data_IF_514259651976
#
_entry.id   IF_514259651976
#
_cell.length_a   1.000
_cell.length_b   1.000
_cell.length_c   1.000
_cell.angle_alpha   90.00
_cell.angle_beta   90.00
_cell.angle_gamma   90.00
#
_symmetry.space_group_name_H-M   'P 1'
#
loop_
_entity.id
_entity.type
_entity.pdbx_description
1 polymer ?
#
# COMPACT_ATOMS: atom_id res chain seq x y z
N UNK A 1 -39.79 -25.49 -21.51
CA UNK A 1 -39.35 -24.66 -20.46
C UNK A 1 -37.78 -24.21 -21.14
N UNK A 2 -37.54 -23.23 -21.30
CA UNK A 2 -36.17 -22.10 -21.37
C UNK A 2 -35.47 -22.06 -20.30
N UNK A 3 -34.75 -22.60 -20.27
CA UNK A 3 -33.11 -22.47 -19.25
C UNK A 3 -32.91 -21.17 -19.58
N UNK A 4 -32.89 -20.57 -18.39
CA UNK A 4 -32.47 -19.00 -18.99
C UNK A 4 -30.64 -19.34 -18.48
N UNK A 5 -30.17 -18.97 -19.54
CA UNK A 5 -28.73 -18.63 -19.46
C UNK A 5 -28.34 -18.09 -18.32
N UNK A 6 -27.74 -17.83 -17.10
CA UNK A 6 -27.53 -16.74 -16.39
C UNK A 6 -26.52 -16.12 -16.90
N UNK A 7 -26.62 -14.81 -16.53
CA UNK A 7 -26.11 -13.39 -17.47
C UNK A 7 -24.13 -13.88 -16.69
N UNK A 8 -23.51 -13.43 -17.54
CA UNK A 8 -21.87 -13.43 -17.62
C UNK A 8 -21.31 -12.64 -16.22
N UNK A 9 -22.48 -11.89 -15.35
CA UNK A 9 -22.69 -10.92 -14.29
C UNK A 9 -22.70 -11.54 -13.37
N UNK A 10 -23.72 -12.30 -13.32
CA UNK A 10 -24.45 -13.20 -12.63
C UNK A 10 -23.50 -14.24 -11.99
N UNK A 11 -22.89 -14.72 -13.42
CA UNK A 11 -22.06 -15.98 -12.68
C UNK A 11 -20.63 -15.47 -12.02
N UNK A 12 -19.88 -13.96 -12.15
CA UNK A 12 -19.01 -13.43 -11.57
C UNK A 12 -19.30 -13.44 -9.98
N UNK A 13 -20.89 -13.07 -10.00
CA UNK A 13 -20.88 -12.56 -8.84
C UNK A 13 -20.97 -13.72 -7.96
N UNK A 14 -21.59 -14.98 -8.06
CA UNK A 14 -21.66 -16.02 -7.52
C UNK A 14 -20.00 -16.34 -7.25
N UNK A 15 -19.28 -16.19 -8.61
CA UNK A 15 -17.40 -17.36 -8.21
C UNK A 15 -17.21 -16.06 -7.18
N UNK A 16 -17.19 -14.93 -7.18
CA UNK A 16 -16.62 -14.19 -6.29
C UNK A 16 -16.87 -13.95 -4.85
N UNK A 17 -18.01 -14.60 -4.66
CA UNK A 17 -18.75 -15.44 -3.26
C UNK A 17 -17.86 -16.01 -2.78
N UNK A 18 -18.12 -17.54 -4.15
CA UNK A 18 -16.88 -18.44 -3.63
C UNK A 18 -15.55 -18.41 -2.90
N UNK A 19 -15.16 -17.55 -3.99
CA UNK A 19 -13.77 -17.79 -3.78
C UNK A 19 -13.30 -16.52 -2.40
N UNK A 20 -14.40 -15.54 -2.36
CA UNK A 20 -14.14 -15.22 -1.41
C UNK A 20 -14.01 -15.35 0.33
N UNK A 21 -15.18 -16.74 0.55
CA UNK A 21 -15.47 -18.01 1.32
C UNK A 21 -14.18 -19.14 1.56
N UNK A 22 -13.40 -19.22 0.26
CA UNK A 22 -12.17 -19.79 0.20
C UNK A 22 -11.11 -18.84 0.91
N UNK A 23 -10.92 -17.85 0.74
CA UNK A 23 -9.97 -17.07 0.96
C UNK A 23 -10.24 -16.93 2.83
N UNK A 24 -11.36 -16.50 3.89
CA UNK A 24 -11.65 -16.77 4.71
C UNK A 24 -11.15 -17.80 4.97
N UNK A 25 -11.78 -19.18 4.41
CA UNK A 25 -11.57 -20.30 4.99
C UNK A 25 -10.08 -20.57 5.34
N UNK A 26 -9.28 -20.24 4.55
CA UNK A 26 -7.65 -20.77 4.06
C UNK A 26 -6.84 -19.56 5.14
N UNK A 27 -7.22 -18.35 5.36
CA UNK A 27 -6.84 -16.86 5.90
C UNK A 27 -7.34 -17.45 7.67
N UNK A 28 -8.51 -18.06 8.06
CA UNK A 28 -8.69 -18.79 9.87
C UNK A 28 -7.71 -19.89 10.00
N UNK A 29 -7.36 -20.67 8.85
CA UNK A 29 -6.44 -21.57 9.14
C UNK A 29 -5.09 -21.26 9.22
N UNK A 30 -4.48 -20.48 8.72
CA UNK A 30 -2.97 -19.62 8.57
C UNK A 30 -3.12 -19.36 9.82
N UNK A 31 -3.80 -18.79 10.59
CA UNK A 31 -3.47 -17.89 11.85
C UNK A 31 -2.66 -18.45 12.42
N UNK A 32 -1.65 -17.93 13.38
CA UNK A 32 -0.71 -17.83 14.52
C UNK A 32 -1.54 -18.09 15.26
N UNK A 33 -0.91 -19.47 16.11
CA UNK A 33 -1.41 -19.34 17.75
C UNK A 33 -1.09 -18.13 18.33
N UNK A 34 -1.65 -18.29 19.37
CA UNK A 34 -1.53 -16.43 20.37
C UNK A 34 -0.30 -16.66 20.87
N UNK A 35 0.69 -17.90 21.17
CA UNK A 35 1.80 -17.66 21.89
C UNK A 35 2.92 -17.30 20.18
N UNK A 36 2.76 -17.03 19.41
CA UNK A 36 4.15 -17.36 18.11
C UNK A 36 4.43 -15.33 17.72
N UNK A 37 3.73 -14.55 18.00
CA UNK A 37 3.85 -12.97 17.68
C UNK A 37 3.17 -12.14 18.43
N UNK A 38 3.72 -11.33 19.05
CA UNK A 38 3.23 -9.66 18.91
C UNK A 38 1.76 -9.78 19.84
N UNK A 39 1.51 -9.65 20.44
CA UNK A 39 -0.25 -10.38 20.84
C UNK A 39 -0.29 -8.81 21.71
N UNK A 40 0.43 -8.45 22.70
CA UNK A 40 0.23 -7.18 23.20
C UNK A 40 0.60 -5.90 22.60
N UNK A 41 0.77 -6.01 20.81
CA UNK A 41 0.62 -5.34 20.11
C UNK A 41 -0.61 -4.84 19.47
N UNK A 42 -1.48 -5.92 19.27
CA UNK A 42 -2.66 -6.06 18.77
C UNK A 42 -3.84 -5.71 20.01
N UNK A 43 -3.47 -5.95 20.72
CA UNK A 43 -4.28 -5.69 22.17
C UNK A 43 -4.18 -4.09 22.85
N UNK A 44 -2.94 -3.67 22.44
CA UNK A 44 -2.89 -1.99 23.23
C UNK A 44 -3.19 -1.39 21.99
N UNK A 45 -3.30 -2.00 20.79
CA UNK A 45 -3.76 -0.89 19.88
C UNK A 45 -5.56 -1.12 19.67
N UNK A 46 -5.81 -2.34 19.33
CA UNK A 46 -7.13 -2.58 19.52
C UNK A 46 -8.48 -2.41 20.94
N UNK A 47 -7.19 -1.96 22.32
CA UNK A 47 -7.93 -1.21 23.14
C UNK A 47 -7.73 0.39 23.05
N UNK A 48 -6.69 1.02 22.94
CA UNK A 48 -6.77 2.49 22.12
C UNK A 48 -8.03 2.82 21.39
N UNK A 49 -7.83 2.15 20.46
CA UNK A 49 -9.46 1.83 19.12
C UNK A 49 -10.41 1.93 19.49
N UNK A 50 -10.65 1.65 21.06
CA UNK A 50 -11.94 1.56 21.48
C UNK A 50 -12.24 3.06 22.40
N UNK A 51 -11.55 4.04 22.51
CA UNK A 51 -11.58 5.39 22.61
C UNK A 51 -10.85 6.31 21.50
N UNK A 52 -11.67 6.66 21.13
CA UNK A 52 -11.59 8.11 19.89
C UNK A 52 -10.01 8.92 20.60
N UNK A 53 -10.41 9.26 21.91
CA UNK A 53 -9.66 10.78 22.51
C UNK A 53 -8.38 10.24 23.02
N UNK A 54 -8.08 9.06 23.38
CA UNK A 54 -7.21 8.20 23.39
C UNK A 54 -5.99 7.89 22.33
N UNK A 55 -6.83 7.30 21.35
CA UNK A 55 -6.04 7.19 19.92
C UNK A 55 -5.86 8.14 19.48
N UNK A 56 -6.09 9.49 19.12
CA UNK A 56 -5.91 10.61 19.10
C UNK A 56 -4.34 11.19 19.35
N UNK A 57 -4.70 11.12 20.72
CA UNK A 57 -3.27 11.65 21.90
C UNK A 57 -2.05 10.51 21.65
N UNK A 58 -2.66 9.02 21.63
CA UNK A 58 -1.46 8.20 21.56
C UNK A 58 -0.68 8.73 19.75
N UNK A 59 -1.45 8.90 18.94
CA UNK A 59 -0.90 8.99 17.50
C UNK A 59 -0.59 10.28 17.41
N UNK A 60 -0.62 11.51 18.32
CA UNK A 60 -0.09 12.52 18.39
C UNK A 60 1.66 12.12 19.45
N UNK A 61 1.52 11.34 20.56
CA UNK A 61 2.67 11.06 20.88
C UNK A 61 3.74 10.35 19.76
N UNK A 62 3.45 9.36 19.62
CA UNK A 62 3.92 9.11 18.14
C UNK A 62 4.52 9.48 17.24
N UNK A 63 3.54 10.37 16.50
CA UNK A 63 4.08 11.34 15.65
C UNK A 63 5.42 12.28 16.06
N UNK A 64 5.08 12.83 17.35
CA UNK A 64 6.41 13.80 17.73
C UNK A 64 7.93 13.18 18.43
N UNK A 65 7.73 11.73 19.09
CA UNK A 65 8.67 10.41 18.88
C UNK A 65 9.68 11.49 18.75
N UNK A 66 9.89 11.26 16.85
CA UNK A 66 11.32 11.51 16.06
C UNK A 66 12.12 12.99 16.08
N UNK A 67 11.80 13.70 16.68
CA UNK A 67 11.81 14.96 16.99
C UNK A 67 12.53 15.16 18.43
N UNK A 68 12.08 14.21 19.29
CA UNK A 68 12.36 13.64 20.65
C UNK A 68 13.76 13.90 20.70
N UNK A 69 14.78 14.52 21.15
CA UNK A 69 16.11 13.93 21.63
C UNK A 69 16.30 13.19 22.61
N UNK A 70 16.03 13.54 23.99
CA UNK A 70 16.35 13.27 25.09
C UNK A 70 15.04 12.04 25.73
N UNK A 71 15.48 11.68 26.64
CA UNK A 71 14.76 10.74 27.70
C UNK A 71 13.75 11.48 28.15
N UNK A 72 13.70 12.80 28.66
CA UNK A 72 13.13 13.95 29.78
C UNK A 72 11.67 14.57 28.19
N UNK A 73 11.95 14.69 26.91
CA UNK A 73 11.40 15.37 26.38
C UNK A 73 10.22 14.21 25.96
N UNK A 74 10.98 13.01 25.76
CA UNK A 74 9.93 12.05 25.83
C UNK A 74 9.15 11.42 26.86
N UNK A 75 9.40 11.26 27.82
CA UNK A 75 8.43 11.00 29.28
C UNK A 75 7.80 12.27 29.57
N UNK A 76 8.27 13.73 28.87
CA UNK A 76 6.94 15.20 29.24
C UNK A 76 5.80 14.89 28.44
N UNK A 77 6.52 14.54 27.22
CA UNK A 77 5.52 14.09 26.18
C UNK A 77 4.09 12.82 26.43
N UNK A 78 4.66 11.86 26.99
CA UNK A 78 4.13 11.14 27.11
C UNK A 78 3.12 11.04 28.41
N UNK A 79 3.45 12.18 29.37
CA UNK A 79 2.83 12.54 30.63
C UNK A 79 1.83 13.20 29.81
N UNK A 80 2.15 14.54 28.91
CA UNK A 80 1.18 15.38 28.58
C UNK A 80 0.06 15.15 27.64
N UNK A 81 0.28 13.89 27.11
CA UNK A 81 -0.90 13.21 25.81
C UNK A 81 -1.63 11.79 27.12
N UNK A 82 -1.05 11.77 28.19
CA UNK A 82 -1.70 10.35 28.56
C UNK A 82 -1.73 10.72 30.03
N UNK A 83 -1.24 11.25 30.66
CA UNK A 83 -1.18 11.66 32.16
C UNK A 83 -2.34 12.43 32.77
N UNK A 84 -2.83 12.82 31.74
CA UNK A 84 -4.39 13.38 32.31
C UNK A 84 -5.32 12.89 33.08
N UNK A 85 -5.40 12.15 32.67
CA UNK A 85 -6.97 11.16 32.55
C UNK A 85 -6.88 9.66 33.36
N UNK A 86 -6.85 10.02 34.81
CA UNK A 86 -5.96 8.34 35.45
C UNK A 86 -7.15 7.30 35.05
N UNK A 87 -8.06 7.77 35.05
CA UNK A 87 -9.19 6.19 35.08
C UNK A 87 -9.56 5.57 33.71
N UNK A 88 -8.90 6.06 33.00
CA UNK A 88 -9.20 6.17 30.99
C UNK A 88 -8.07 4.82 30.79
N UNK A 89 -7.19 5.16 31.38
CA UNK A 89 -5.87 4.08 30.94
C UNK A 89 -5.62 2.69 31.94
N UNK A 90 -5.34 1.88 31.25
CA UNK A 90 -5.05 0.56 31.68
C UNK A 90 -4.03 0.71 33.00
N UNK A 91 -4.27 -0.43 33.76
CA UNK A 91 -3.26 -0.23 34.81
C UNK A 91 -1.50 -0.44 34.47
N UNK A 92 -1.19 -0.56 34.02
CA UNK A 92 0.22 -0.61 33.38
C UNK A 92 0.56 0.48 32.67
N UNK A 93 -0.03 1.32 32.51
CA UNK A 93 0.14 2.48 31.91
C UNK A 93 -0.49 3.82 32.50
N UNK A 94 -1.10 3.73 33.52
CA UNK A 94 -1.56 4.55 34.28
C UNK A 94 -0.26 4.25 35.52
N UNK A 95 0.32 3.43 35.94
CA UNK A 95 1.91 3.30 36.42
C UNK A 95 2.75 3.94 35.84
N UNK A 96 3.03 3.67 34.46
CA UNK A 96 3.85 4.35 33.37
C UNK A 96 4.17 6.05 33.62
N UNK A 97 3.07 6.26 33.24
CA UNK A 97 2.88 7.86 33.44
C UNK A 97 2.46 8.46 34.67
N UNK A 98 2.56 7.93 36.05
CA UNK A 98 2.56 8.02 37.20
C UNK A 98 4.18 9.43 37.99
N UNK A 99 4.78 10.07 37.17
CA UNK A 99 5.89 10.60 37.65
C UNK A 99 5.87 12.08 37.81
N UNK A 100 6.28 12.82 38.40
CA UNK A 100 6.36 14.14 38.79
C UNK A 100 7.09 15.15 38.11
N UNK A 101 8.37 14.24 38.26
CA UNK A 101 9.79 14.64 37.47
C UNK A 101 10.49 13.72 36.31
N UNK A 102 9.92 14.41 35.31
CA UNK A 102 10.83 13.85 33.57
C UNK A 102 12.10 13.41 33.52
N UNK A 103 12.81 13.91 34.57
CA UNK A 103 14.24 13.36 34.43
C UNK A 103 14.67 12.48 35.58
N UNK A 104 13.55 12.14 36.14
CA UNK A 104 13.40 10.84 37.06
C UNK A 104 14.07 9.76 36.26
N UNK A 105 14.93 8.69 37.31
CA UNK A 105 15.06 7.39 36.38
C UNK A 105 13.64 6.59 36.07
N UNK A 106 12.61 6.34 36.56
CA UNK A 106 11.69 6.04 36.36
C UNK A 106 10.82 6.49 34.82
N UNK A 107 11.47 8.09 34.97
CA UNK A 107 10.63 8.36 33.53
C UNK A 107 11.69 7.93 32.47
N UNK A 108 12.87 8.05 32.80
CA UNK A 108 14.31 7.79 31.84
C UNK A 108 13.78 6.34 31.55
N UNK A 109 13.51 5.33 32.36
CA UNK A 109 13.19 3.99 31.50
C UNK A 109 12.03 3.99 31.30
N UNK A 110 11.01 4.95 31.47
CA UNK A 110 9.43 4.62 30.33
C UNK A 110 9.53 5.58 29.42
N UNK A 111 10.28 6.49 29.24
CA UNK A 111 10.72 7.21 27.85
C UNK A 111 11.30 6.06 27.01
N UNK A 112 12.52 5.22 27.28
CA UNK A 112 13.23 4.14 26.78
C UNK A 112 12.49 3.46 26.25
N UNK A 113 11.38 2.67 26.98
CA UNK A 113 10.85 1.74 26.36
C UNK A 113 9.28 2.03 25.71
N UNK A 114 9.22 2.96 25.88
CA UNK A 114 8.61 3.42 24.61
C UNK A 114 8.71 4.00 23.54
N UNK A 115 9.94 4.51 23.19
CA UNK A 115 10.81 4.59 22.08
C UNK A 115 11.28 3.37 21.36
N UNK A 116 11.33 2.39 22.31
CA UNK A 116 11.84 0.77 21.86
C UNK A 116 10.88 0.15 21.37
N UNK A 117 9.40 0.82 22.02
CA UNK A 117 8.01 0.21 21.42
C UNK A 117 7.85 0.50 20.18
N UNK A 118 8.17 1.85 20.35
CA UNK A 118 7.22 2.38 18.55
C UNK A 118 8.37 1.96 17.92
N UNK A 119 9.64 1.82 18.12
CA UNK A 119 10.34 1.47 16.90
C UNK A 119 10.70 -0.33 16.71
N UNK A 120 9.99 -1.10 17.06
CA UNK A 120 9.46 -2.43 16.99
C UNK A 120 8.07 -2.03 16.56
N UNK A 121 6.86 -1.38 16.72
CA UNK A 121 6.14 -1.12 15.88
C UNK A 121 6.28 -0.59 14.42
N UNK A 122 7.25 -0.04 14.02
CA UNK A 122 7.67 1.17 13.41
C UNK A 122 8.26 -0.38 12.04
N UNK A 123 9.13 -1.45 12.52
CA UNK A 123 9.70 -2.59 12.24
C UNK A 123 8.79 -3.24 11.69
N UNK A 124 7.54 -3.24 12.37
CA UNK A 124 6.61 -4.82 11.80
C UNK A 124 6.59 -3.84 10.14
N UNK A 125 6.21 -2.56 9.76
CA UNK A 125 5.73 -2.12 9.12
C UNK A 125 6.79 -1.02 7.75
N UNK A 126 7.93 -1.85 7.74
CA UNK A 126 9.11 -1.38 6.88
C UNK A 126 10.29 -2.74 6.61
N UNK A 127 10.46 -2.69 5.84
CA UNK A 127 11.47 -4.47 5.54
C UNK A 127 12.86 -4.01 5.92
N UNK A 128 13.34 -2.13 5.65
CA UNK A 128 14.24 -2.27 6.59
C UNK A 128 14.52 -0.79 6.41
N UNK A 129 15.97 -0.66 7.17
CA UNK A 129 16.06 1.12 7.11
C UNK A 129 17.04 1.37 6.26
N UNK A 130 17.89 0.52 5.59
CA UNK A 130 19.14 0.20 4.33
C UNK A 130 18.90 -0.04 3.14
N UNK A 131 19.21 -0.11 1.84
CA UNK A 131 18.82 -0.64 0.81
C UNK A 131 19.21 -2.06 1.00
N UNK A 132 20.22 -2.45 1.49
CA UNK A 132 20.56 -4.09 1.78
C UNK A 132 20.39 -4.87 3.10
N UNK A 133 19.35 -4.39 3.74
CA UNK A 133 18.57 -4.72 5.10
C UNK A 133 17.36 -4.97 3.94
N UNK A 134 16.68 -4.02 3.44
CA UNK A 134 15.80 -4.41 2.42
C UNK A 134 15.69 -5.53 1.42
N UNK A 135 16.79 -5.39 0.93
CA UNK A 135 17.22 -6.40 -0.20
C UNK A 135 17.41 -7.70 0.24
N UNK A 136 17.87 -8.16 1.81
CA UNK A 136 17.80 -9.22 2.25
C UNK A 136 16.50 -9.67 2.69
N UNK A 137 15.52 -8.79 3.23
CA UNK A 137 14.42 -8.76 3.66
C UNK A 137 13.29 -9.38 2.16
N UNK A 138 13.46 -9.02 1.40
CA UNK A 138 12.91 -9.44 0.14
C UNK A 138 13.24 -10.31 -0.24
N UNK A 139 14.16 -10.93 -0.02
CA UNK A 139 14.98 -11.96 -0.92
C UNK A 139 14.61 -13.28 0.52
N UNK A 140 14.18 -13.22 1.61
CA UNK A 140 13.80 -14.06 2.14
C UNK A 140 12.26 -13.89 2.19
N UNK A 141 11.48 -12.74 1.73
CA UNK A 141 10.30 -12.94 1.42
C UNK A 141 9.82 -13.58 0.40
N UNK A 142 10.55 -13.97 -0.88
CA UNK A 142 10.41 -14.81 -2.11
C UNK A 142 10.49 -16.14 -1.62
N UNK A 143 11.38 -16.48 -0.60
CA UNK A 143 11.06 -18.08 -0.26
C UNK A 143 9.88 -18.55 0.39
N UNK A 144 9.11 -17.67 0.88
CA UNK A 144 7.72 -17.69 1.02
C UNK A 144 6.48 -17.47 0.37
N UNK A 145 6.80 -17.64 -1.37
CA UNK A 145 5.88 -17.78 -2.27
C UNK A 145 4.98 -16.53 -3.01
N UNK A 146 6.17 -15.15 -2.62
CA UNK A 146 5.72 -14.16 -2.24
C UNK A 146 6.93 -13.05 -3.27
N UNK A 147 6.67 -12.07 -4.48
CA UNK A 147 7.18 -11.02 -4.63
C UNK A 147 6.67 -10.08 -4.08
N UNK A 148 8.05 -9.13 -4.34
CA UNK A 148 8.04 -7.61 -3.53
C UNK A 148 7.77 -6.39 -5.22
N UNK A 149 7.35 -5.41 -4.23
CA UNK A 149 8.08 -3.67 -4.87
C UNK A 149 8.59 -3.04 -3.63
N UNK A 150 9.81 -2.89 -3.84
CA UNK A 150 10.79 -1.70 -2.73
C UNK A 150 9.73 -0.21 -2.56
N UNK A 151 9.60 0.63 -1.75
CA UNK A 151 9.12 1.84 -1.91
C UNK A 151 10.12 2.65 -1.14
N UNK A 152 10.61 3.45 -1.47
CA UNK A 152 11.85 4.39 -0.33
C UNK A 152 10.63 5.19 0.08
N UNK A 153 10.82 5.22 1.76
CA UNK A 153 9.93 6.12 2.68
C UNK A 153 10.82 7.13 2.47
N UNK A 154 9.82 8.54 1.88
CA UNK A 154 10.09 9.71 1.93
C UNK A 154 8.82 10.44 1.16
N UNK A 155 8.00 11.80 1.72
CA UNK A 155 7.51 12.34 0.90
C UNK A 155 8.28 13.37 0.70
N UNK A 156 6.90 14.48 0.09
CA UNK A 156 7.34 15.47 -0.54
C UNK A 156 8.64 16.43 -0.19
N UNK A 157 9.76 16.09 -1.19
CA UNK A 157 11.28 16.75 -0.95
C UNK A 157 11.10 18.23 -1.05
N UNK A 158 11.51 19.12 -0.14
CA UNK A 158 11.37 20.54 -0.58
C UNK A 158 12.71 21.39 -0.96
N UNK A 159 13.99 20.38 -0.90
CA UNK A 159 14.90 21.02 -1.34
C UNK A 159 15.64 20.03 -2.31
N UNK A 160 16.34 20.67 -3.67
CA UNK A 160 17.06 19.77 -4.52
C UNK A 160 17.90 19.01 -3.66
N UNK A 161 18.88 19.10 -2.28
CA UNK A 161 19.72 18.01 -1.81
C UNK A 161 18.86 16.81 -1.72
N UNK A 162 17.30 17.29 -0.95
CA UNK A 162 16.77 15.87 -0.69
C UNK A 162 16.07 14.89 -1.75
N UNK A 163 16.03 16.04 -2.80
CA UNK A 163 15.56 15.18 -4.12
C UNK A 163 16.91 14.38 -4.55
N UNK A 164 17.60 14.95 -4.47
CA UNK A 164 19.35 14.15 -5.06
C UNK A 164 19.24 12.88 -4.24
N UNK A 165 19.03 13.45 -3.04
CA UNK A 165 19.54 12.11 -1.76
C UNK A 165 18.52 10.84 -2.38
N UNK A 166 17.21 11.29 -2.56
CA UNK A 166 16.24 10.33 -2.70
C UNK A 166 16.85 9.87 -4.28
N UNK A 167 17.13 10.28 -5.33
CA UNK A 167 17.46 9.83 -6.46
C UNK A 167 18.39 8.41 -5.86
N UNK A 168 19.72 9.44 -5.34
CA UNK A 168 20.72 8.02 -5.14
C UNK A 168 20.19 6.75 -4.26
N UNK A 169 19.57 7.03 -3.28
CA UNK A 169 19.02 5.93 -2.87
C UNK A 169 18.20 5.00 -3.95
N UNK A 170 17.09 5.21 -4.68
CA UNK A 170 16.50 4.58 -5.66
C UNK A 170 17.66 4.22 -6.61
N UNK A 171 18.99 4.60 -6.77
CA UNK A 171 19.61 4.46 -7.63
C UNK A 171 20.66 3.09 -7.22
N UNK A 172 20.87 3.46 -6.08
CA UNK A 172 22.00 2.08 -5.30
C UNK A 172 20.83 0.87 -5.11
N UNK A 173 19.95 1.27 -4.50
CA UNK A 173 18.50 0.14 -4.38
C UNK A 173 18.87 -0.52 -5.83
N UNK A 174 18.22 -0.12 -7.28
CA UNK A 174 18.25 -1.11 -8.00
C UNK A 174 19.09 -1.46 -8.63
N UNK A 175 20.80 -1.11 -8.15
CA UNK A 175 21.76 -1.23 -8.51
C UNK A 175 22.33 -2.49 -7.39
N UNK A 176 21.97 -2.60 -6.02
CA UNK A 176 22.04 -3.97 -5.44
C UNK A 176 20.55 -5.02 -5.63
N UNK A 177 19.91 -4.77 -6.09
CA UNK A 177 18.46 -5.92 -6.89
C UNK A 177 19.53 -6.08 -7.98
N UNK A 178 19.97 -5.39 -8.86
CA UNK A 178 20.69 -6.10 -10.10
C UNK A 178 21.46 -7.14 -9.77
N UNK A 179 22.41 -6.64 -8.50
CA UNK A 179 23.39 -7.75 -8.24
C UNK A 179 22.84 -8.97 -7.88
N UNK A 180 21.70 -9.07 -6.84
CA UNK A 180 21.21 -10.33 -6.36
C UNK A 180 20.01 -10.87 -6.92
N UNK A 181 19.24 -10.37 -7.37
CA UNK A 181 18.37 -11.33 -8.57
C UNK A 181 18.41 -11.92 -8.75
N UNK A 182 19.69 -12.00 -10.22
CA UNK A 182 19.97 -13.07 -11.14
C UNK A 182 20.10 -14.38 -9.86
N UNK A 183 20.85 -14.38 -8.56
CA UNK A 183 21.31 -15.67 -7.53
C UNK A 183 20.04 -15.94 -7.13
N UNK A 184 18.72 -15.70 -7.46
CA UNK A 184 17.27 -16.49 -6.38
C UNK A 184 16.96 -16.89 -6.71
N UNK A 185 16.93 -17.63 -6.89
CA UNK A 185 16.06 -19.56 -7.36
C UNK A 185 14.78 -19.15 -7.73
N UNK A 186 14.73 -19.70 -9.24
CA UNK A 186 13.41 -19.15 -10.15
C UNK A 186 12.26 -20.08 -9.86
N UNK A 187 11.30 -19.08 -9.32
CA UNK A 187 9.79 -19.57 -8.98
C UNK A 187 8.71 -19.21 -10.08
N UNK A 188 8.01 -20.39 -11.08
CA UNK A 188 7.70 -20.05 -11.51
C UNK A 188 5.95 -19.38 -11.28
N UNK A 189 5.36 -19.77 -10.08
CA UNK A 189 4.76 -18.47 -10.13
C UNK A 189 4.70 -16.62 -10.03
N UNK A 190 6.00 -16.89 -9.64
CA UNK A 190 6.45 -15.15 -8.96
C UNK A 190 7.24 -14.42 -10.66
N UNK A 191 7.84 -16.08 -11.61
CA UNK A 191 8.79 -14.76 -12.18
C UNK A 191 8.49 -15.07 -14.03
N UNK A 192 7.31 -15.69 -13.76
CA UNK A 192 6.56 -15.95 -15.26
C UNK A 192 5.15 -15.92 -15.18
N UNK A 193 4.30 -15.74 -16.80
CA UNK A 193 3.49 -15.19 -16.98
C UNK A 193 3.06 -15.40 -18.24
N UNK A 194 1.73 -15.88 -18.78
CA UNK A 194 1.73 -16.06 -20.03
C UNK A 194 1.99 -15.39 -21.37
N UNK A 195 2.68 -13.84 -21.03
CA UNK A 195 3.19 -13.21 -22.13
C UNK A 195 4.98 -13.01 -21.74
N UNK A 196 5.21 -14.08 -20.76
CA UNK A 196 6.83 -14.23 -20.45
C UNK A 196 7.19 -14.50 -19.29
N UNK A 197 8.58 -14.12 -18.95
CA UNK A 197 9.50 -13.86 -18.13
C UNK A 197 8.90 -12.18 -17.22
N UNK A 198 9.05 -12.72 -16.20
CA UNK A 198 8.69 -11.34 -14.97
C UNK A 198 9.98 -10.80 -14.32
N UNK A 199 10.42 -9.59 -14.29
CA UNK A 199 11.11 -9.55 -13.50
C UNK A 199 11.17 -9.61 -12.35
N UNK A 200 12.40 -10.08 -11.33
CA UNK A 200 12.17 -10.28 -10.23
C UNK A 200 13.09 -8.99 -9.61
N UNK A 201 13.31 -7.89 -9.77
CA UNK A 201 13.15 -6.63 -9.12
C UNK A 201 12.37 -5.73 -9.60
N UNK A 202 11.68 -5.05 -8.59
CA UNK A 202 10.63 -3.94 -8.73
C UNK A 202 10.75 -2.69 -7.69
N UNK A 203 10.30 -1.42 -8.14
CA UNK A 203 10.50 -0.75 -7.31
C UNK A 203 9.76 0.17 -7.55
N UNK A 204 9.09 0.56 -6.64
CA UNK A 204 7.64 1.84 -6.93
C UNK A 204 8.39 3.08 -6.62
N UNK A 205 8.08 4.28 -7.30
CA UNK A 205 8.35 5.53 -7.18
C UNK A 205 7.37 6.77 -7.35
N UNK A 206 7.78 7.56 -6.35
CA UNK A 206 6.69 8.09 -5.91
C UNK A 206 7.39 9.79 -6.71
N UNK A 207 6.64 10.80 -7.33
CA UNK A 207 7.29 11.45 -8.30
C UNK A 207 7.61 12.78 -7.65
N UNK A 208 7.24 12.88 -6.44
CA UNK A 208 7.25 14.42 -5.25
C UNK A 208 8.68 13.96 -4.33
N UNK A 209 9.28 12.90 -4.14
CA UNK A 209 10.33 12.49 -3.50
C UNK A 209 11.82 12.85 -4.91
N UNK A 210 11.35 13.31 -6.02
CA UNK A 210 12.31 13.57 -7.39
C UNK A 210 12.78 14.69 -7.53
N UNK A 211 11.30 15.42 -7.25
CA UNK A 211 11.58 17.29 -7.13
C UNK A 211 11.34 17.89 -6.52
N UNK A 212 11.67 19.45 -5.98
CA UNK A 212 10.68 19.89 -4.86
C UNK A 212 10.25 20.91 -5.57
N UNK A 213 9.71 20.79 -6.86
CA UNK A 213 8.57 21.40 -7.52
C UNK A 213 7.89 21.03 -7.46
N UNK A 214 8.00 19.48 -7.11
CA UNK A 214 6.54 18.66 -7.50
C UNK A 214 5.61 18.82 -6.52
N UNK A 215 4.54 19.66 -6.38
CA UNK A 215 4.35 19.85 -5.09
C UNK A 215 2.69 20.82 -5.48
N UNK A 216 2.03 20.42 -4.56
CA UNK A 216 0.36 21.29 -5.12
C UNK A 216 0.34 22.47 -4.55
N UNK A 217 1.17 22.97 -4.45
CA UNK A 217 1.21 24.78 -4.42
C UNK A 217 1.91 25.40 -5.36
N UNK A 218 2.39 25.09 -6.62
CA UNK A 218 3.09 25.32 -7.55
C UNK A 218 2.44 25.04 -8.70
N UNK A 219 1.37 26.02 -9.89
CA UNK A 219 1.07 24.98 -11.28
C UNK A 219 2.59 24.49 -11.75
N UNK A 220 2.01 23.82 -12.83
CA UNK A 220 3.11 22.51 -13.15
C UNK A 220 4.29 23.49 -13.69
N UNK A 221 4.80 24.06 -13.46
CA UNK A 221 6.41 24.73 -14.38
C UNK A 221 7.27 24.37 -14.51
N UNK A 222 7.39 23.15 -13.68
CA UNK A 222 8.66 22.59 -13.96
C UNK A 222 8.67 20.85 -13.65
N UNK A 223 8.18 20.26 -14.54
CA UNK A 223 8.68 18.87 -14.14
C UNK A 223 9.67 18.17 -14.87
N UNK A 224 10.75 18.96 -15.52
CA UNK A 224 11.89 18.42 -15.92
C UNK A 224 12.71 17.95 -15.43
N UNK A 225 12.91 18.35 -14.00
CA UNK A 225 13.96 17.85 -12.90
C UNK A 225 12.93 16.42 -12.68
N UNK A 226 11.91 16.33 -12.25
CA UNK A 226 11.66 14.95 -11.47
C UNK A 226 11.29 13.57 -13.01
N UNK A 227 11.04 14.31 -14.16
CA UNK A 227 11.09 13.36 -16.27
C UNK A 227 12.62 12.76 -15.91
N UNK A 228 13.69 13.82 -15.44
CA UNK A 228 15.02 13.53 -15.95
C UNK A 228 15.22 12.40 -14.86
N UNK A 229 15.42 12.71 -13.72
CA UNK A 229 15.48 11.49 -12.96
C UNK A 229 14.47 10.27 -12.72
N UNK A 230 13.45 10.15 -13.45
CA UNK A 230 12.79 8.94 -13.59
C UNK A 230 12.95 8.42 -14.36
N UNK A 231 13.42 9.22 -15.33
CA UNK A 231 14.15 8.41 -17.09
C UNK A 231 15.51 7.86 -16.04
N UNK A 232 16.61 8.74 -15.68
CA UNK A 232 17.38 7.61 -15.17
C UNK A 232 17.19 6.42 -14.53
N UNK A 233 16.37 6.27 -13.29
CA UNK A 233 15.77 5.29 -12.71
C UNK A 233 15.49 4.31 -13.66
N UNK A 234 14.73 4.59 -14.72
CA UNK A 234 13.72 3.79 -15.59
C UNK A 234 15.26 3.01 -17.21
N UNK A 235 16.19 3.72 -16.88
CA UNK A 235 17.60 2.93 -17.78
C UNK A 235 18.15 2.36 -16.89
N UNK A 236 18.40 2.65 -15.43
CA UNK A 236 19.04 1.63 -14.60
C UNK A 236 18.59 0.56 -14.17
N UNK A 237 16.68 0.61 -14.05
CA UNK A 237 15.57 -0.50 -13.98
C UNK A 237 15.87 -1.36 -15.28
N UNK A 238 16.26 -1.04 -16.64
CA UNK A 238 15.99 -1.49 -17.54
C UNK A 238 17.16 -2.41 -17.87
N UNK A 239 18.32 -1.57 -18.05
CA UNK A 239 19.77 -2.52 -18.18
C UNK A 239 20.16 -3.26 -17.01
N UNK A 240 19.16 -3.27 -15.89
CA UNK A 240 19.03 -4.32 -14.42
C UNK A 240 18.33 -5.72 -14.29
N UNK A 241 17.09 -5.58 -15.78
CA UNK A 241 16.32 -6.30 -15.43
C UNK A 241 14.96 -6.15 -14.74
N UNK A 242 14.92 -5.09 -14.18
CA UNK A 242 14.05 -4.71 -12.45
C UNK A 242 12.83 -4.04 -13.87
N UNK A 243 11.39 -3.64 -12.60
CA UNK A 243 10.42 -3.38 -12.88
C UNK A 243 10.06 -1.59 -12.45
N UNK A 244 9.55 -0.20 -12.85
CA UNK A 244 9.53 0.43 -12.51
C UNK A 244 8.24 0.76 -12.29
N UNK A 245 7.44 1.05 -10.93
CA UNK A 245 5.71 1.33 -10.81
C UNK A 245 5.96 2.66 -10.34
N UNK A 246 5.45 3.60 -11.11
CA UNK A 246 4.95 5.09 -10.93
C UNK A 246 3.99 5.03 -9.64
N UNK A 247 4.13 5.49 -8.58
CA UNK A 247 2.57 5.83 -7.32
C UNK A 247 2.12 6.74 -7.35
N UNK A 248 0.79 7.07 -7.76
CA UNK A 248 -0.02 8.02 -7.39
C UNK A 248 -0.58 8.51 -6.23
N UNK A 249 -0.64 9.96 -5.94
CA UNK A 249 -0.49 11.01 -4.92
C UNK A 249 -1.56 11.10 -4.66
N UNK A 250 -1.45 12.97 -4.05
CA UNK A 250 -2.48 13.40 -4.14
C UNK A 250 -3.41 14.06 -5.80
N UNK A 251 -4.73 14.64 -5.89
CA UNK A 251 -4.92 14.42 -6.86
C UNK A 251 -4.59 15.67 -7.82
N UNK A 252 -3.74 16.76 -6.88
CA UNK A 252 -3.32 17.97 -7.32
C UNK A 252 -2.39 17.20 -8.55
N UNK A 253 -1.38 15.51 -7.84
CA UNK A 253 -0.18 15.98 -8.47
C UNK A 253 -0.90 14.80 -9.71
N UNK A 254 -2.10 14.28 -9.73
CA UNK A 254 -1.93 13.42 -10.76
C UNK A 254 -1.76 13.66 -12.29
N UNK A 255 -2.15 15.12 -12.94
CA UNK A 255 -2.47 15.26 -14.57
C UNK A 255 -0.51 15.48 -14.72
N UNK A 256 0.30 15.66 -14.05
CA UNK A 256 1.78 15.65 -14.18
C UNK A 256 2.46 14.54 -13.72
N UNK A 257 1.45 13.38 -13.17
CA UNK A 257 2.31 12.32 -12.74
C UNK A 257 1.91 11.54 -14.25
N UNK A 258 1.08 11.22 -14.96
CA UNK A 258 0.16 11.07 -15.73
C UNK A 258 1.46 11.90 -17.69
N UNK A 259 1.12 12.83 -17.55
CA UNK A 259 2.23 13.80 -18.56
C UNK A 259 3.51 13.06 -18.41
N UNK A 260 4.01 13.17 -17.55
CA UNK A 260 5.62 12.67 -17.19
C UNK A 260 5.90 10.85 -17.60
N UNK A 261 4.52 10.08 -17.12
CA UNK A 261 4.89 9.13 -17.45
C UNK A 261 4.72 8.70 -19.08
N UNK A 262 3.63 9.51 -19.84
CA UNK A 262 3.17 9.09 -20.80
C UNK A 262 4.44 9.50 -21.46
N UNK A 263 4.71 10.52 -21.60
CA UNK A 263 6.61 11.38 -21.97
C UNK A 263 7.71 10.36 -21.58
N UNK A 264 7.61 9.48 -20.57
CA UNK A 264 8.70 8.00 -20.55
C UNK A 264 8.38 7.17 -21.16
N UNK A 265 7.11 6.72 -21.01
CA UNK A 265 6.74 5.51 -22.01
C UNK A 265 6.88 5.89 -23.67
N UNK A 266 7.10 6.95 -23.98
CA UNK A 266 6.93 7.51 -25.87
C UNK A 266 8.47 7.48 -26.34
N UNK A 267 9.78 7.37 -25.31
CA UNK A 267 11.08 7.58 -24.88
C UNK A 267 11.73 6.32 -26.02
N UNK A 268 12.07 6.43 -26.81
CA UNK A 268 12.50 5.77 -27.90
C UNK A 268 13.05 4.71 -27.36
N UNK A 269 14.15 4.55 -26.50
CA UNK A 269 14.97 3.15 -25.40
C UNK A 269 13.92 2.80 -24.76
N UNK A 270 12.75 3.15 -24.15
CA UNK A 270 11.58 2.77 -23.42
C UNK A 270 10.89 2.06 -24.04
N UNK A 271 10.30 2.59 -25.33
CA UNK A 271 9.14 1.88 -26.27
C UNK A 271 8.99 1.05 -26.55
N UNK A 272 10.24 -0.52 -26.12
CA UNK A 272 9.74 -1.96 -26.12
C UNK A 272 9.80 -1.95 -24.73
N UNK A 273 9.77 -1.14 -23.31
CA UNK A 273 10.32 -1.75 -22.49
C UNK A 273 8.93 -2.27 -21.58
N UNK A 274 8.43 -3.64 -21.16
CA UNK A 274 6.77 -3.66 -21.12
C UNK A 274 6.71 -3.66 -19.17
N UNK A 275 8.15 -3.53 -18.72
CA UNK A 275 8.37 -3.60 -16.95
C UNK A 275 8.14 -2.20 -16.78
N UNK A 276 7.33 -1.56 -16.82
CA UNK A 276 6.63 -0.19 -16.38
C UNK A 276 5.58 -0.48 -16.21
N UNK A 277 5.27 0.51 -14.81
CA UNK A 277 3.52 0.29 -14.79
C UNK A 277 3.36 2.23 -13.77
N UNK A 278 1.95 1.99 -13.50
CA UNK A 278 1.75 3.19 -12.83
C UNK A 278 0.53 2.55 -12.14
N UNK A 279 -0.05 3.26 -10.97
CA UNK A 279 -1.32 3.22 -10.24
C UNK A 279 -2.56 3.99 -10.90
N UNK A 280 -3.51 3.22 -10.30
CA UNK A 280 -4.95 4.52 -11.01
C UNK A 280 -5.52 4.01 -9.42
N UNK A 281 -6.23 5.65 -8.70
CA UNK A 281 -7.16 5.29 -7.52
C UNK A 281 -8.64 5.11 -7.62
N UNK A 282 -9.40 4.22 -7.28
CA UNK A 282 -10.65 3.64 -7.77
C UNK A 282 -11.65 4.81 -6.80
N UNK A 283 -11.10 5.50 -5.44
CA UNK A 283 -11.49 6.07 -4.93
C UNK A 283 -12.35 7.72 -5.48
N UNK A 284 -11.48 7.82 -6.85
CA UNK A 284 -11.59 9.43 -7.80
C UNK A 284 -12.65 8.98 -8.29
N UNK A 285 -13.57 10.09 -8.44
CA UNK A 285 -14.79 9.85 -9.42
C UNK A 285 -15.06 10.12 -10.67
N UNK A 286 -13.30 10.39 -11.34
CA UNK A 286 -12.68 10.46 -12.10
C UNK A 286 -12.06 9.26 -12.81
N UNK A 287 -11.93 8.59 -12.29
CA UNK A 287 -10.84 7.36 -12.32
C UNK A 287 -11.06 6.35 -13.78
N UNK A 288 -12.36 6.59 -14.13
CA UNK A 288 -12.08 6.04 -15.05
C UNK A 288 -11.33 6.64 -16.92
N UNK A 289 -11.18 7.42 -16.40
CA UNK A 289 -11.04 8.92 -17.54
C UNK A 289 -9.50 8.20 -17.85
N UNK A 290 -8.58 8.34 -16.28
CA UNK A 290 -7.21 7.53 -15.96
C UNK A 290 -7.23 5.88 -17.01
N UNK A 291 -7.90 5.33 -16.77
CA UNK A 291 -7.53 4.20 -17.43
C UNK A 291 -7.97 4.29 -19.18
N UNK A 292 -8.64 5.04 -19.53
CA UNK A 292 -8.93 5.21 -20.74
C UNK A 292 -7.26 5.81 -21.23
N UNK A 293 -7.53 6.89 -20.56
CA UNK A 293 -6.16 7.48 -21.08
C UNK A 293 -4.75 6.37 -20.99
N UNK A 294 -4.70 5.52 -20.33
CA UNK A 294 -3.74 4.66 -20.21
C UNK A 294 -4.05 3.27 -21.25
N UNK A 295 -5.29 2.53 -21.85
CA UNK A 295 -5.47 2.16 -22.68
C UNK A 295 -5.41 2.85 -23.83
N UNK A 296 -5.40 4.19 -24.41
CA UNK A 296 -4.90 4.30 -25.59
C UNK A 296 -3.40 4.99 -25.43
N UNK A 297 -3.17 5.33 -24.67
CA UNK A 297 -1.19 5.23 -24.29
C UNK A 297 -0.42 3.98 -25.09
N UNK A 298 -1.07 2.80 -24.43
CA UNK A 298 -0.66 1.56 -24.61
C UNK A 298 -1.08 1.01 -25.92
N UNK A 299 -1.97 1.58 -26.37
CA UNK A 299 -2.52 1.04 -28.09
C UNK A 299 -1.64 2.06 -28.67
N UNK A 300 -1.23 3.07 -28.49
CA UNK A 300 -0.76 4.09 -29.35
C UNK A 300 1.07 3.45 -29.53
N UNK A 301 1.94 2.78 -28.47
CA UNK A 301 3.03 2.49 -27.59
C UNK A 301 2.96 0.92 -28.40
N UNK A 302 2.15 0.41 -28.63
CA UNK A 302 1.92 -1.64 -28.63
C UNK A 302 3.01 -2.13 -28.28
N UNK A 303 3.52 -1.35 -26.78
CA UNK A 303 3.77 -2.49 -25.82
C UNK A 303 2.76 -1.99 -24.95
N UNK A 304 2.37 -3.34 -23.65
CA UNK A 304 1.96 -3.30 -22.64
C UNK A 304 2.23 -2.26 -21.66
N UNK A 305 1.72 -2.34 -20.79
CA UNK A 305 1.87 -1.30 -19.47
C UNK A 305 0.91 -1.92 -18.42
N UNK A 306 1.73 -1.94 -17.49
CA UNK A 306 1.29 -2.62 -16.04
C UNK A 306 0.34 -1.48 -15.16
N UNK A 307 -1.07 -1.98 -15.01
CA UNK A 307 -1.83 -0.95 -14.22
C UNK A 307 -2.13 -1.34 -12.90
N UNK A 308 -1.74 -1.45 -11.51
CA UNK A 308 -1.70 -0.97 -10.48
C UNK A 308 -3.12 -0.42 -10.27
N UNK A 309 -4.16 -0.99 -9.84
CA UNK A 309 -5.45 -1.15 -9.18
C UNK A 309 -5.34 -0.92 -8.00
N UNK A 310 -5.61 0.02 -7.32
CA UNK A 310 -5.70 0.82 -5.99
C UNK A 310 -7.24 1.28 -5.32
N UNK A 311 -7.61 1.45 -4.36
CA UNK A 311 -8.42 2.50 -3.87
C UNK A 311 -8.09 3.58 -4.02
N UNK A 312 -7.94 4.02 -2.70
CA UNK A 312 -6.37 5.22 -2.48
C UNK A 312 -5.98 5.49 -1.22
N UNK A 313 -5.49 6.42 -1.02
CA UNK A 313 -4.81 6.88 0.35
C UNK A 313 -5.12 7.82 0.86
N UNK A 314 -5.47 8.69 0.69
CA UNK A 314 -5.43 10.35 0.38
C UNK A 314 -6.61 10.94 0.65
N UNK A 315 -8.13 9.92 1.17
CA UNK A 315 -9.59 10.01 1.10
C UNK A 315 -9.63 11.39 2.20
N UNK A 316 -9.39 11.29 3.35
CA UNK A 316 -9.48 12.54 4.45
C UNK A 316 -9.03 13.96 3.58
N UNK A 317 -7.26 13.72 3.17
CA UNK A 317 -6.94 14.97 2.94
C UNK A 317 -7.99 15.60 1.69
N UNK A 318 -8.20 15.16 0.72
CA UNK A 318 -8.88 15.46 -0.46
C UNK A 318 -10.18 15.89 -0.28
N UNK A 319 -10.77 15.54 1.21
CA UNK A 319 -11.90 15.76 1.61
C UNK A 319 -12.17 17.48 2.19
N UNK A 320 -11.34 16.78 3.30
CA UNK A 320 -10.83 18.04 4.24
C UNK A 320 -10.58 19.46 2.90
N UNK A 321 -9.42 19.11 2.36
CA UNK A 321 -8.73 20.12 0.92
C UNK A 321 -10.22 21.11 0.30
N UNK A 322 -11.08 19.50 -0.12
CA UNK A 322 -12.31 20.56 -1.23
C UNK A 322 -13.34 21.12 -0.52
N UNK A 323 -13.81 20.42 1.09
CA UNK A 323 -14.54 21.72 2.39
C UNK A 323 -13.68 22.99 2.57
N UNK A 324 -12.48 22.64 2.62
CA UNK A 324 -11.74 24.22 2.64
C UNK A 324 -12.02 25.26 1.61
N UNK A 325 -11.99 24.74 0.45
CA UNK A 325 -11.60 25.34 -1.23
C UNK A 325 -13.28 25.35 -1.29
N UNK A 326 -14.71 25.01 -0.52
CA UNK A 326 -16.14 24.74 -0.99
C UNK A 326 -15.95 24.72 -2.62
N UNK A 327 -15.25 23.49 -2.88
CA UNK A 327 -15.47 23.00 -4.12
C UNK A 327 -15.71 21.60 -4.03
N UNK A 328 -16.01 20.65 -4.97
CA UNK A 328 -16.63 19.29 -5.19
C UNK A 328 -15.40 18.17 -4.53
N UNK A 329 -15.80 17.67 -3.63
CA UNK A 329 -15.21 16.69 -3.55
C UNK A 329 -14.62 15.94 -5.05
N UNK A 330 -13.17 15.73 -4.98
CA UNK A 330 -12.68 14.77 -6.57
C UNK A 330 -12.90 13.54 -5.64
N UNK A 331 -13.04 13.40 -4.48
CA UNK A 331 -13.80 10.93 -4.32
C UNK A 331 -15.06 11.50 -4.10
N UNK A 332 -14.94 9.67 -4.09
CA UNK A 332 -16.85 9.28 -3.78
C UNK A 332 -16.68 10.03 -2.17
N UNK A 333 -17.97 9.67 -2.03
CA UNK A 333 -18.07 10.13 -0.52
C UNK A 333 -18.32 8.92 0.47
N UNK A 334 -19.11 7.62 0.04
CA UNK A 334 -19.13 6.64 0.44
C UNK A 334 -18.33 5.24 -0.23
N UNK A 335 -18.07 4.47 0.96
CA UNK A 335 -16.58 3.42 0.46
C UNK A 335 -17.31 2.64 -0.55
N UNK A 336 -18.78 2.14 -0.62
CA UNK A 336 -18.76 1.21 -1.31
C UNK A 336 -18.80 2.24 -2.52
N UNK A 337 -19.24 2.97 -2.99
CA UNK A 337 -19.12 3.88 -4.55
C UNK A 337 -17.51 3.42 -4.65
N UNK A 338 -16.13 3.87 -3.68
CA UNK A 338 -15.27 3.42 -4.66
C UNK A 338 -15.06 2.01 -4.31
N UNK A 339 -15.35 1.32 -4.04
CA UNK A 339 -15.39 -0.67 -3.99
C UNK A 339 -16.19 -1.26 -5.21
N UNK A 340 -17.42 -0.49 -5.53
CA UNK A 340 -17.85 -0.34 -7.42
C UNK A 340 -17.24 -0.18 -7.93
N UNK A 341 -16.54 1.13 -8.22
CA UNK A 341 -15.56 1.62 -8.95
C UNK A 341 -14.45 0.79 -9.19
N UNK A 342 -13.84 0.36 -7.49
CA UNK A 342 -12.92 -1.09 -8.27
C UNK A 342 -13.16 -2.03 -8.55
N UNK A 343 -14.19 -1.99 -8.72
CA UNK A 343 -14.88 -3.58 -9.06
C UNK A 343 -15.14 -3.23 -10.54
N UNK A 344 -15.72 -2.23 -11.01
CA UNK A 344 -15.27 -1.80 -12.97
C UNK A 344 -14.27 -1.60 -13.22
N UNK A 345 -13.55 -0.99 -12.30
CA UNK A 345 -12.04 -0.54 -12.82
C UNK A 345 -11.67 -2.14 -13.28
N UNK A 346 -11.81 -3.13 -12.28
CA UNK A 346 -11.13 -4.58 -12.45
C UNK A 346 -11.77 -6.02 -13.64
N UNK A 347 -13.02 -5.29 -13.55
CA UNK A 347 -13.81 -5.89 -14.96
C UNK A 347 -12.85 -5.44 -16.13
N UNK A 348 -12.55 -3.62 -16.35
CA UNK A 348 -11.90 -3.45 -17.55
C UNK A 348 -10.34 -3.42 -17.59
N UNK A 349 -9.47 -3.72 -16.60
CA UNK A 349 -8.44 -4.18 -17.20
C UNK A 349 -8.67 -5.37 -17.17
N UNK A 350 -9.42 -6.44 -17.35
CA UNK A 350 -9.03 -7.40 -17.23
C UNK A 350 -9.56 -8.09 -18.72
N UNK A 351 -10.31 -6.79 -19.45
CA UNK A 351 -11.11 -7.15 -20.87
C UNK A 351 -10.03 -6.75 -21.39
N UNK A 352 -8.97 -5.77 -21.17
CA UNK A 352 -7.90 -5.32 -21.78
C UNK A 352 -6.52 -5.70 -21.43
N UNK A 353 -6.39 -6.62 -20.69
CA UNK A 353 -5.06 -7.82 -20.32
C UNK A 353 -4.07 -7.64 -21.15
N UNK A 354 -4.25 -7.92 -22.31
CA UNK A 354 -3.00 -7.96 -23.48
C UNK A 354 -2.50 -6.28 -23.53
N UNK A 355 -2.93 -5.37 -23.10
CA UNK A 355 -2.52 -3.87 -23.65
C UNK A 355 -2.23 -3.31 -21.64
N UNK A 356 -3.09 -3.82 -20.73
CA UNK A 356 -3.01 -3.16 -19.68
C UNK A 356 -2.81 -4.32 -18.76
N UNK A 357 -1.46 -5.03 -18.14
CA UNK A 357 -1.36 -5.84 -17.78
C UNK A 357 -2.04 -5.42 -15.92
N UNK A 358 -3.22 -6.16 -15.35
CA UNK A 358 -3.70 -6.10 -14.08
C UNK A 358 -2.93 -6.47 -12.61
N UNK A 359 -2.58 -5.34 -12.21
CA UNK A 359 -2.13 -5.52 -10.69
C UNK A 359 -2.85 -5.23 -9.58
N UNK A 360 -3.64 -5.51 -8.66
CA UNK A 360 -4.63 -5.40 -7.92
C UNK A 360 -4.46 -4.68 -6.49
N UNK A 361 -4.23 -3.60 -6.03
CA UNK A 361 -3.64 -3.39 -4.81
C UNK A 361 -4.73 -3.75 -3.71
N UNK A 362 -4.66 -4.53 -2.78
CA UNK A 362 -6.16 -4.79 -1.98
C UNK A 362 -5.86 -5.34 -0.68
N UNK A 363 -6.33 -5.22 0.64
CA UNK A 363 -6.68 -6.07 1.51
C UNK A 363 -8.51 -6.60 1.56
N UNK A 364 -8.83 -5.77 0.79
CA UNK A 364 -10.38 -6.43 0.99
C UNK A 364 -10.59 -7.98 0.17
N UNK A 365 -11.12 -8.81 1.03
CA UNK A 365 -11.26 -10.30 0.75
C UNK A 365 -12.23 -10.14 -0.53
N UNK A 366 -13.10 -9.62 -0.52
CA UNK A 366 -14.56 -9.40 -1.73
C UNK A 366 -13.73 -8.69 -2.87
N UNK A 367 -13.11 -7.32 -3.09
CA UNK A 367 -12.54 -6.85 -3.59
C UNK A 367 -11.08 -7.88 -4.70
N UNK A 368 -10.35 -8.71 -3.94
CA UNK A 368 -9.53 -9.56 -4.89
C UNK A 368 -10.36 -10.90 -4.85
N UNK A 369 -11.06 -11.85 -4.62
CA UNK A 369 -11.84 -12.34 -4.98
C UNK A 369 -13.09 -12.24 -6.67
N UNK A 370 -12.67 -10.49 -6.55
CA UNK A 370 -13.79 -10.14 -7.27
C UNK A 370 -12.93 -10.53 -8.82
N UNK A 371 -11.76 -9.40 -8.45
CA UNK A 371 -10.36 -9.55 -9.56
C UNK A 371 -10.32 -11.08 -9.85
N UNK A 372 -10.12 -12.29 -8.80
CA UNK A 372 -10.00 -13.47 -9.36
C UNK A 372 -10.87 -14.34 -10.01
N UNK A 373 -12.72 -13.99 -10.35
CA UNK A 373 -13.68 -14.42 -10.55
C UNK A 373 -13.82 -13.53 -11.80
N UNK A 374 -13.46 -12.70 -12.20
CA UNK A 374 -13.32 -11.40 -13.27
C UNK A 374 -12.62 -12.26 -14.21
N UNK A 375 -11.21 -12.53 -13.70
CA UNK A 375 -10.30 -13.27 -14.69
C UNK A 375 -10.61 -14.53 -15.09
N UNK A 376 -11.33 -15.26 -14.12
CA UNK A 376 -11.63 -17.05 -14.60
C UNK A 376 -12.45 -16.69 -15.88
N UNK A 377 -13.38 -16.04 -15.40
CA UNK A 377 -14.81 -15.40 -16.48
C UNK A 377 -14.18 -15.24 -17.58
N UNK A 378 -13.62 -14.37 -17.91
CA UNK A 378 -13.04 -13.83 -19.08
C UNK A 378 -12.04 -14.85 -20.03
N UNK A 379 -11.77 -15.85 -19.02
CA UNK A 379 -10.57 -17.42 -19.58
C UNK A 379 -9.39 -17.04 -19.67
N UNK A 380 -9.29 -15.62 -19.20
CA UNK A 380 -7.59 -15.20 -18.71
C UNK A 380 -6.81 -16.68 -18.42
N UNK A 381 -5.41 -16.81 -18.88
CA UNK A 381 -4.67 -17.81 -18.24
C UNK A 381 -4.00 -17.75 -16.86
N UNK A 382 -4.11 -18.77 -16.37
CA UNK A 382 -3.59 -18.43 -14.46
C UNK A 382 -2.01 -17.61 -15.31
N UNK A 383 -2.04 -16.47 -13.75
CA UNK A 383 -0.93 -15.93 -13.54
C UNK A 383 -1.48 -15.00 -14.76
N UNK A 384 -1.75 -15.05 -15.24
CA UNK A 384 -2.31 -13.27 -15.94
C UNK A 384 -2.56 -12.14 -15.17
N UNK A 385 -3.04 -12.36 -14.10
CA UNK A 385 -3.17 -11.44 -13.31
C UNK A 385 -2.77 -11.53 -11.90
N UNK A 386 -2.00 -9.96 -10.96
CA UNK A 386 -1.43 -10.05 -10.13
C UNK A 386 -1.81 -9.73 -8.68
N UNK A 387 -1.94 -9.82 -7.61
CA UNK A 387 -2.68 -9.32 -6.40
C UNK A 387 -1.39 -8.89 -5.88
N UNK A 388 -1.73 -7.98 -4.90
CA UNK A 388 -0.95 -6.76 -4.01
C UNK A 388 -1.55 -6.73 -2.79
N UNK A 389 -0.58 -6.47 -1.62
CA UNK A 389 -0.74 -6.13 -0.47
C UNK A 389 0.28 -5.74 0.21
N UNK A 390 0.45 -5.13 1.43
CA UNK A 390 1.05 -4.34 2.10
C UNK A 390 1.78 -4.91 2.75
N UNK A 391 3.35 -4.66 3.11
CA UNK A 391 4.16 -5.66 4.31
C UNK A 391 3.41 -5.02 5.24
N UNK A 392 3.75 -6.08 6.74
CA UNK A 392 3.07 -5.81 7.85
C UNK A 392 1.79 -5.91 8.18
N UNK A 393 0.95 -6.15 6.85
CA UNK A 393 -0.55 -5.84 7.20
C UNK A 393 -0.99 -7.33 6.23
N UNK A 394 -2.29 -7.86 6.77
CA UNK A 394 -2.74 -9.02 6.24
C UNK A 394 -1.87 -10.62 6.11
N UNK A 395 -1.19 -10.19 7.04
CA UNK A 395 -0.35 -11.88 6.79
C UNK A 395 -1.74 -13.23 6.55
N UNK A 396 -2.64 -13.48 7.38
CA UNK A 396 -3.19 -14.75 7.27
C UNK A 396 -3.67 -14.38 5.91
N UNK A 397 -4.46 -13.73 4.82
CA UNK A 397 -5.04 -13.28 3.96
C UNK A 397 -3.68 -13.50 2.85
N UNK A 398 -2.44 -13.11 3.11
CA UNK A 398 -1.07 -13.14 2.39
C UNK A 398 -0.96 -14.27 1.96
N UNK A 399 -1.09 -15.54 3.42
CA UNK A 399 -0.74 -16.73 3.32
C UNK A 399 -1.82 -17.64 2.35
N UNK A 400 -3.08 -17.00 2.49
CA UNK A 400 -4.35 -18.01 2.02
C UNK A 400 -3.88 -17.62 0.63
N UNK A 401 -3.62 -16.30 0.03
CA UNK A 401 -3.56 -16.30 -1.42
C UNK A 401 -2.46 -17.00 -2.06
N UNK A 402 -1.39 -17.03 -1.18
CA UNK A 402 -0.30 -18.14 -1.60
C UNK A 402 -0.47 -19.65 -1.64
N UNK A 403 -1.15 -20.05 -0.68
CA UNK A 403 -1.82 -21.49 -0.62
C UNK A 403 -2.64 -21.67 -1.98
N UNK A 404 -3.51 -20.66 -2.28
CA UNK A 404 -4.23 -20.55 -3.89
C UNK A 404 -3.34 -20.61 -4.96
N UNK A 405 -2.32 -20.74 -4.99
CA UNK A 405 -0.99 -20.12 -6.16
C UNK A 405 -1.83 -18.88 -6.82
N UNK A 406 -1.97 -18.12 -6.12
CA UNK A 406 -2.07 -16.76 -7.00
C UNK A 406 -0.88 -15.71 -6.74
N UNK A 407 -0.50 -15.45 -7.48
CA UNK A 407 0.45 -14.30 -7.76
C UNK A 407 0.56 -13.34 -6.80
N UNK A 408 0.88 -13.17 -5.71
CA UNK A 408 1.24 -12.09 -4.64
C UNK A 408 2.56 -11.31 -5.09
N UNK A 409 2.50 -9.76 -4.66
CA UNK A 409 3.12 -8.48 -4.53
C UNK A 409 3.06 -8.07 -3.61
N UNK A 410 4.06 -7.96 -2.51
CA UNK A 410 4.18 -7.17 -1.10
C UNK A 410 4.73 -6.06 -1.24
N UNK A 411 3.80 -5.15 -1.21
CA UNK A 411 4.24 -3.88 -1.04
C UNK A 411 5.72 -3.66 -0.16
N UNK A 412 6.92 -3.02 -0.38
CA UNK A 412 7.55 -3.17 0.86
C UNK A 412 8.36 -1.94 1.35
N UNK A 413 7.93 -0.89 2.20
CA UNK A 413 8.37 -0.05 2.53
C UNK A 413 9.81 0.04 3.30
N UNK A 414 10.62 0.94 3.03
CA UNK A 414 12.05 0.88 3.72
C UNK A 414 12.45 2.11 3.72
N UNK A 415 12.67 2.37 4.91
CA UNK A 415 13.18 4.08 5.11
C UNK A 415 14.08 4.14 6.47
N UNK A 416 14.70 5.40 6.80
CA UNK A 416 15.25 6.21 8.07
C UNK A 416 13.51 6.04 9.32
N UNK A 417 14.11 6.10 10.08
CA UNK A 417 13.47 6.09 11.57
C UNK A 417 11.99 7.18 11.21
N UNK A 418 12.55 8.67 10.93
CA UNK A 418 11.85 9.48 10.75
C UNK A 418 10.21 9.65 9.66
N UNK A 419 10.44 9.11 8.53
CA UNK A 419 9.52 8.64 7.63
C UNK A 419 8.75 7.68 8.22
N UNK A 420 9.89 6.34 8.31
CA UNK A 420 9.01 5.24 8.71
C UNK A 420 8.15 5.01 10.10
N UNK A 421 7.97 6.62 11.09
CA UNK A 421 7.28 6.73 12.20
C UNK A 421 6.30 7.67 11.75
N UNK A 422 6.74 8.43 10.51
CA UNK A 422 5.24 9.22 9.28
C UNK A 422 4.45 7.86 9.09
N UNK A 423 5.00 6.77 8.44
CA UNK A 423 4.68 5.93 7.60
C UNK A 423 3.62 5.01 8.65
N UNK A 424 4.65 4.78 10.07
CA UNK A 424 3.44 3.62 11.06
C UNK A 424 2.20 4.83 11.59
N UNK A 425 2.18 5.95 11.64
CA UNK A 425 0.96 6.75 11.96
C UNK A 425 -0.06 6.71 11.10
N UNK A 426 0.44 6.42 9.73
CA UNK A 426 -0.54 6.95 8.53
C UNK A 426 -1.26 5.08 8.36
N UNK A 427 -0.59 3.92 8.55
CA UNK A 427 -0.76 2.58 8.81
C UNK A 427 -1.91 2.29 10.03
N UNK A 428 -1.39 3.08 11.16
CA UNK A 428 -2.37 2.88 11.81
C UNK A 428 -3.26 3.64 11.88
N UNK A 429 -4.01 4.93 11.45
CA UNK A 429 -5.30 5.95 10.48
C UNK A 429 -5.58 4.84 9.94
N UNK A 430 -5.12 4.53 9.25
CA UNK A 430 -5.75 3.17 8.02
C UNK A 430 -6.16 1.86 8.18
N UNK A 431 -5.68 1.15 9.33
CA UNK A 431 -5.47 0.09 10.21
C UNK A 431 -7.23 0.28 11.04
N UNK A 432 -7.23 1.89 11.82
CA UNK A 432 -8.71 1.90 11.59
C UNK A 432 -10.01 1.30 11.61
N UNK A 433 -9.87 1.70 10.13
CA UNK A 433 -10.65 1.82 9.16
C UNK A 433 -10.69 0.12 8.25
N UNK A 434 -9.53 -0.09 8.47
CA UNK A 434 -9.60 -1.18 7.56
C UNK A 434 -9.19 -2.36 8.28
N UNK A 435 -8.49 -2.11 9.75
CA UNK A 435 -9.00 -3.33 10.74
C UNK A 435 -10.09 -3.29 10.95
N UNK A 436 -10.92 -2.34 11.16
CA UNK A 436 -12.76 -2.47 10.81
C UNK A 436 -12.88 -3.85 9.96
N UNK A 437 -12.48 -3.81 9.26
CA UNK A 437 -13.10 -4.99 7.77
C UNK A 437 -12.34 -6.20 8.40
N UNK A 438 -10.30 -6.04 8.04
CA UNK A 438 -9.87 -7.31 8.72
C UNK A 438 -9.98 -7.95 9.57
N UNK A 439 -10.27 -7.20 10.72
CA UNK A 439 -11.00 -7.67 12.44
C UNK A 439 -12.34 -8.10 12.45
N UNK A 440 -13.22 -7.58 11.51
CA UNK A 440 -14.45 -7.82 11.25
C UNK A 440 -14.55 -9.28 10.93
N UNK A 441 -13.55 -9.07 9.67
CA UNK A 441 -13.31 -10.69 8.85
C UNK A 441 -12.59 -11.75 9.77
N UNK A 442 -12.34 -11.25 10.54
CA UNK A 442 -10.57 -12.51 11.03
C UNK A 442 -11.24 -12.56 12.41
N UNK A 443 -11.33 -11.56 13.04
CA UNK A 443 -11.20 -11.61 14.82
C UNK A 443 -12.31 -11.31 15.48
N UNK A 444 -13.40 -10.93 14.63
CA UNK A 444 -14.88 -10.95 15.28
C UNK A 444 -15.76 -11.81 14.57
N UNK A 445 -15.61 -12.45 13.97
CA UNK A 445 -16.26 -13.43 13.35
C UNK A 445 -18.03 -12.91 12.60
N UNK A 446 -17.35 -11.76 12.16
CA UNK A 446 -18.61 -11.10 11.18
C UNK A 446 -19.20 -11.77 10.33
N UNK A 447 -19.95 -11.37 9.47
CA UNK A 447 -20.93 -12.07 8.54
C UNK A 447 -20.12 -11.81 7.65
N UNK A 448 -19.67 -13.67 7.10
CA UNK A 448 -19.12 -13.09 5.54
C UNK A 448 -20.16 -13.24 4.24
N UNK A 449 -21.61 -13.34 4.76
CA UNK A 449 -22.52 -12.54 3.38
C UNK A 449 -22.51 -11.10 3.58
N UNK A 450 -22.48 -10.72 4.46
CA UNK A 450 -22.19 -9.44 4.31
C UNK A 450 -21.03 -8.36 3.85
N UNK A 451 -19.80 -9.38 4.51
CA UNK A 451 -18.42 -8.86 4.13
C UNK A 451 -18.41 -9.20 2.55
N UNK A 452 -18.90 -9.95 1.99
CA UNK A 452 -18.71 -10.77 0.54
C UNK A 452 -20.33 -9.96 -0.31
N UNK A 453 -20.74 -9.06 -0.08
CA UNK A 453 -22.05 -8.54 -0.75
C UNK A 453 -21.28 -8.03 -1.68
N UNK A 454 -22.32 -7.77 -2.29
CA UNK A 454 -21.74 -6.70 -3.61
C UNK A 454 -21.80 -5.46 -3.58
N UNK A 455 -20.93 -4.45 -3.81
CA UNK A 455 -20.62 -3.33 -3.33
C UNK A 455 -22.39 -2.14 -3.33
N UNK A 456 -22.85 -1.71 -2.41
CA UNK A 456 -23.67 -0.92 -2.76
C UNK A 456 -24.33 -0.38 -1.49
N UNK A 457 -25.47 0.03 -1.61
CA UNK A 457 -26.22 1.28 -0.22
C UNK A 457 -26.55 0.31 0.32
N UNK A 458 -27.03 -0.84 0.26
CA UNK A 458 -27.25 -1.83 1.79
C UNK A 458 -26.03 -2.61 2.25
N UNK A 459 -24.84 -2.22 1.61
CA UNK A 459 -23.53 -3.18 2.43
C UNK A 459 -22.81 -2.17 2.80
N UNK A 460 -23.44 -0.72 3.45
CA UNK A 460 -23.03 0.38 4.12
C UNK A 460 -22.98 0.47 5.30
N UNK A 461 -22.76 -0.79 5.97
CA UNK A 461 -22.80 -1.13 7.61
C UNK A 461 -21.56 -1.35 8.14
#
# INVERSE_FOLDING_TARGET
>A
MSVAIPSKTHSIESATQRIGREIFERARRARPRPIELGWWQELGLAWSMRRPHLRDRLFRFISLLPRQVTHAEVARSLREQLGGNGDDLPFPLRLAVDFRDDDSVHAQLVAWAARFAAGQMARSFIVGSTPAEAVAAVGRMRSSGMTFTLDVLGETVRTAREAEHFHELYRRLLRELAGVSPRWSHDPLLDTAPFGPLPRSNVSVKLSALSPHFTHDLPQVDTAEAFDRLLDLCRAAHGGGGFINVDLEHVSLREATFDIFERLCSQTELRDWPDIGIVIQAYLRDSRRDFDRLLALARRRATPITVRLVKGAYWDYETALADQQGRPSPVWSHKWESDAQFEELTRLLVEHADLLRPAFGSHNVRSLAHAIASADAAGLPPRTIELQALFGMGDPLKTALVQMAQRLRVYCPMGAWVPGVAYLVRRLLENTANESFLRQSFLEGADEDQLLAPPGMASAG
#
